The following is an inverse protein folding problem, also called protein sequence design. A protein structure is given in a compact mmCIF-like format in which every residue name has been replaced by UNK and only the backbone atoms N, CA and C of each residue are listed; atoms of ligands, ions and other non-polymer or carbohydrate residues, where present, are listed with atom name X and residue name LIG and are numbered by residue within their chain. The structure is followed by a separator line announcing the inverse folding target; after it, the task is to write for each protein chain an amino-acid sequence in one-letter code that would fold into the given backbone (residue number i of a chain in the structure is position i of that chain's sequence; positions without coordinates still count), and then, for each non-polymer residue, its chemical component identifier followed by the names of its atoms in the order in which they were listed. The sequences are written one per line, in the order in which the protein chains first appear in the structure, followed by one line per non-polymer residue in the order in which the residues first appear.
data_IF_515970586726
#
_entry.id   IF_515970586726
#
_cell.length_a   1.000
_cell.length_b   1.000
_cell.length_c   1.000
_cell.angle_alpha   90.00
_cell.angle_beta   90.00
_cell.angle_gamma   90.00
#
_symmetry.space_group_name_H-M   'P 1'
#
loop_
_entity.id
_entity.type
_entity.pdbx_description
1 polymer ?
#
# COMPACT_ATOMS: atom_id res chain seq x y z
N UNK A 1 -17.08 -1.07 45.72
CA UNK A 1 -16.59 -1.07 43.88
C UNK A 1 -15.84 -0.48 43.09
N UNK A 2 -15.30 -1.22 42.33
CA UNK A 2 -14.23 -0.48 41.29
C UNK A 2 -14.82 0.70 40.66
N UNK A 3 -13.97 1.92 40.74
CA UNK A 3 -14.67 3.10 40.35
C UNK A 3 -14.44 3.03 38.46
N UNK A 4 -15.21 3.46 37.56
CA UNK A 4 -15.17 3.66 36.35
C UNK A 4 -14.01 4.74 35.76
N UNK A 5 -13.86 4.32 34.64
CA UNK A 5 -12.98 5.36 33.58
C UNK A 5 -13.31 6.68 34.07
N UNK A 6 -14.41 6.97 33.37
CA UNK A 6 -14.69 8.46 33.02
C UNK A 6 -14.70 9.14 34.77
N UNK A 7 -15.16 7.99 35.89
CA UNK A 7 -14.85 8.82 37.38
C UNK A 7 -13.56 8.94 37.76
N UNK A 8 -12.26 8.01 37.53
CA UNK A 8 -10.96 7.85 38.15
C UNK A 8 -10.63 9.15 36.95
N UNK A 9 -10.85 9.98 35.79
CA UNK A 9 -10.43 10.73 35.28
C UNK A 9 -11.05 11.63 35.59
N UNK A 10 -12.04 11.82 36.04
CA UNK A 10 -12.82 13.18 36.27
C UNK A 10 -12.05 13.54 37.84
N UNK A 11 -11.93 12.68 39.34
CA UNK A 11 -10.77 12.94 40.24
C UNK A 11 -9.45 12.74 40.04
N UNK A 12 -8.93 12.46 38.51
CA UNK A 12 -7.47 13.13 38.93
C UNK A 12 -7.45 14.65 38.03
N UNK A 13 -8.62 15.01 37.39
CA UNK A 13 -8.32 16.57 37.12
C UNK A 13 -8.98 17.14 38.57
N UNK A 14 -10.07 17.01 39.62
CA UNK A 14 -10.00 17.35 40.44
C UNK A 14 -8.98 17.75 41.50
N UNK A 15 -7.96 16.66 41.59
CA UNK A 15 -7.05 16.72 42.36
C UNK A 15 -5.60 17.47 41.26
N UNK A 16 -5.77 17.62 40.16
CA UNK A 16 -4.87 18.44 39.58
C UNK A 16 -5.23 20.06 39.65
N UNK A 17 -6.55 20.14 39.41
CA UNK A 17 -6.76 21.61 39.85
C UNK A 17 -5.91 22.65 40.97
N UNK A 18 -6.31 21.61 42.42
CA UNK A 18 -5.72 21.69 43.78
C UNK A 18 -4.45 21.55 43.39
N UNK A 19 -3.34 20.90 43.04
CA UNK A 19 -2.61 20.27 43.26
C UNK A 19 -1.22 21.01 42.36
N UNK A 20 -2.04 21.27 41.15
CA UNK A 20 -1.23 21.96 40.10
C UNK A 20 -1.92 22.55 38.55
N UNK A 21 -2.25 24.18 39.24
CA UNK A 21 -3.55 24.68 38.75
C UNK A 21 -2.95 24.95 37.07
N UNK A 22 -1.79 25.32 37.20
CA UNK A 22 -0.52 25.85 36.31
C UNK A 22 -0.78 24.71 35.23
N UNK A 23 -0.72 23.41 35.30
CA UNK A 23 -0.69 21.82 34.59
C UNK A 23 -2.30 22.29 34.25
N UNK A 24 -3.12 22.12 35.07
CA UNK A 24 -4.82 21.85 34.82
C UNK A 24 -4.92 22.97 33.72
N UNK A 25 -4.98 24.32 33.73
CA UNK A 25 -4.93 25.38 32.65
C UNK A 25 -4.15 24.75 31.33
N UNK A 26 -2.79 24.78 31.43
CA UNK A 26 -2.29 24.14 30.02
C UNK A 26 -2.54 22.38 30.05
N UNK A 27 -3.76 21.86 30.39
CA UNK A 27 -4.33 20.71 29.59
C UNK A 27 -5.50 21.46 28.85
N UNK A 28 -6.34 22.30 29.45
CA UNK A 28 -7.25 22.61 29.27
C UNK A 28 -6.97 23.46 28.42
N UNK A 29 -5.53 24.37 27.46
CA UNK A 29 -5.34 25.17 26.35
C UNK A 29 -5.27 23.99 25.66
N UNK A 30 -4.41 23.23 25.63
CA UNK A 30 -4.11 22.25 25.17
C UNK A 30 -5.18 21.28 24.30
N UNK A 31 -6.06 20.78 25.24
CA UNK A 31 -7.34 20.73 24.18
C UNK A 31 -8.46 21.33 23.45
N UNK A 32 -8.35 22.54 23.90
CA UNK A 32 -9.30 23.41 23.51
C UNK A 32 -8.20 24.20 21.98
N UNK A 33 -6.79 23.99 21.46
CA UNK A 33 -6.20 24.04 20.34
C UNK A 33 -6.28 23.20 19.62
N UNK A 34 -6.18 21.46 20.12
CA UNK A 34 -6.51 20.24 19.62
C UNK A 34 -7.92 20.41 18.85
N UNK A 35 -9.05 20.51 19.62
CA UNK A 35 -10.24 20.69 19.29
C UNK A 35 -10.23 21.94 18.32
N UNK A 36 -10.05 22.80 18.51
CA UNK A 36 -9.63 24.13 17.11
C UNK A 36 -9.20 23.66 16.31
N UNK A 37 -8.00 23.10 15.83
CA UNK A 37 -7.52 22.48 15.06
C UNK A 37 -8.00 21.11 14.07
N UNK A 38 -9.14 20.11 15.32
CA UNK A 38 -9.35 19.07 14.45
C UNK A 38 -10.69 19.80 13.50
N UNK A 39 -11.50 21.09 14.63
CA UNK A 39 -12.73 21.38 13.89
C UNK A 39 -12.37 22.40 12.76
N UNK A 40 -10.99 23.01 12.90
CA UNK A 40 -11.08 24.39 11.57
C UNK A 40 -11.17 23.85 10.47
N UNK A 41 -10.10 22.47 9.93
CA UNK A 41 -10.29 21.46 8.42
C UNK A 41 -11.86 21.96 8.72
N UNK A 42 -12.84 21.13 9.48
CA UNK A 42 -14.79 21.02 9.11
C UNK A 42 -15.43 22.72 9.23
N UNK A 43 -14.69 23.65 9.86
CA UNK A 43 -15.39 24.56 9.63
C UNK A 43 -15.16 25.93 8.95
N UNK A 44 -13.88 25.56 7.76
CA UNK A 44 -13.35 26.70 7.36
C UNK A 44 -14.62 26.96 5.94
N UNK A 45 -15.60 26.28 5.54
CA UNK A 45 -16.30 26.24 4.38
C UNK A 45 -17.75 27.13 4.96
N UNK A 46 -18.03 26.85 6.35
CA UNK A 46 -19.32 27.96 6.54
C UNK A 46 -18.96 28.78 6.95
N UNK A 47 -19.97 30.06 6.12
CA UNK A 47 -20.37 31.85 6.80
C UNK A 47 -20.78 31.45 8.55
N UNK A 48 -20.56 32.88 8.76
CA UNK A 48 -21.16 32.77 10.37
C UNK A 48 -22.37 32.61 10.26
N UNK A 49 -23.08 33.03 9.45
CA UNK A 49 -24.39 32.80 9.26
C UNK A 49 -25.12 31.56 9.07
N UNK A 50 -24.29 30.49 8.72
CA UNK A 50 -24.58 29.11 8.57
C UNK A 50 -24.12 28.23 9.79
N UNK A 51 -23.67 28.96 10.56
CA UNK A 51 -22.91 28.66 12.11
C UNK A 51 -23.77 28.32 12.97
N UNK A 52 -24.66 29.95 12.84
CA UNK A 52 -25.76 30.03 13.96
C UNK A 52 -26.77 29.54 13.51
N UNK A 53 -26.99 28.79 11.91
CA UNK A 53 -28.26 27.98 12.30
C UNK A 53 -27.89 27.20 12.39
N UNK A 54 -26.72 26.54 12.54
CA UNK A 54 -26.58 24.98 13.22
C UNK A 54 -26.61 25.05 14.39
N UNK A 55 -26.01 26.05 15.29
CA UNK A 55 -26.91 26.40 16.50
C UNK A 55 -27.72 26.28 17.04
N UNK A 56 -28.74 26.99 16.69
CA UNK A 56 -30.03 27.35 17.01
C UNK A 56 -30.69 25.38 16.04
N UNK A 57 -30.86 24.88 15.26
CA UNK A 57 -31.25 23.53 15.37
C UNK A 57 -30.40 22.76 16.52
N UNK A 58 -29.12 22.68 16.78
CA UNK A 58 -28.72 21.82 17.82
C UNK A 58 -29.62 22.35 19.28
N UNK A 59 -29.86 23.56 19.23
CA UNK A 59 -30.63 23.95 20.82
C UNK A 59 -32.20 23.53 20.96
N UNK A 60 -32.64 23.54 19.32
CA UNK A 60 -34.26 23.20 19.04
C UNK A 60 -33.82 21.22 19.44
N UNK A 61 -33.08 20.82 18.63
CA UNK A 61 -33.15 19.29 18.73
C UNK A 61 -33.15 19.17 20.11
N UNK A 62 -32.12 19.54 21.16
CA UNK A 62 -31.89 19.44 22.67
C UNK A 62 -33.03 19.88 23.40
N UNK A 63 -33.71 21.14 23.21
CA UNK A 63 -35.04 21.01 24.04
C UNK A 63 -35.59 20.12 23.56
N UNK A 64 -36.12 19.49 22.48
CA UNK A 64 -37.07 18.40 21.94
C UNK A 64 -36.75 16.97 22.55
N UNK A 65 -35.63 16.57 22.69
CA UNK A 65 -35.60 15.83 23.38
C UNK A 65 -35.79 16.08 25.20
N UNK A 66 -35.47 16.95 25.59
CA UNK A 66 -35.69 17.21 27.14
C UNK A 66 -37.70 17.25 27.04
N UNK A 67 -38.04 17.97 26.44
CA UNK A 67 -39.75 17.48 26.09
C UNK A 67 -40.25 16.03 26.10
N UNK A 68 -39.36 15.49 25.16
CA UNK A 68 -39.95 14.36 24.82
C UNK A 68 -39.78 13.22 25.93
N UNK A 69 -38.91 13.69 26.93
CA UNK A 69 -38.25 12.46 27.81
C UNK A 69 -39.41 12.96 29.43
N UNK A 70 -40.12 11.87 29.69
CA UNK A 70 -40.77 12.16 30.75
C UNK A 70 -40.19 12.67 32.09
N UNK A 71 -40.35 13.63 32.73
CA UNK A 71 -39.58 14.03 33.63
C UNK A 71 -39.77 12.98 35.10
N UNK A 72 -38.67 12.42 35.41
CA UNK A 72 -38.83 11.11 36.56
C UNK A 72 -39.15 12.00 38.04
N UNK A 73 -39.63 13.13 37.56
CA UNK A 73 -39.38 13.83 39.29
C UNK A 73 -40.87 14.33 39.38
N UNK A 74 -42.27 13.72 39.46
CA UNK A 74 -43.72 13.82 39.74
C UNK A 74 -43.70 12.54 40.69
N UNK A 75 -44.17 12.64 42.09
CA UNK A 75 -44.79 11.82 43.01
C UNK A 75 -45.80 11.28 42.67
N UNK A 76 -45.87 9.45 41.98
CA UNK A 76 -47.52 9.26 42.28
C UNK A 76 -47.92 8.55 43.23
N UNK A 77 -48.22 9.55 43.51
CA UNK A 77 -49.49 8.85 44.78
C UNK A 77 -50.42 7.82 44.71
N UNK A 78 -50.06 6.42 45.31
CA UNK A 78 -51.16 4.89 45.23
C UNK A 78 -52.03 5.18 44.58
N UNK A 79 -51.86 4.76 43.67
CA UNK A 79 -53.21 3.38 42.99
C UNK A 79 -52.77 3.03 41.85
N UNK A 80 -52.06 1.82 41.89
CA UNK A 80 -51.99 0.74 40.90
C UNK A 80 -50.85 -0.62 40.77
N UNK A 81 -51.45 -1.41 41.81
CA UNK A 81 -50.61 -2.63 41.92
C UNK A 81 -50.39 -3.33 40.21
N UNK A 82 -51.53 -3.28 39.50
CA UNK A 82 -51.57 -3.68 37.89
C UNK A 82 -51.22 -2.85 37.30
N UNK A 83 -50.76 -1.55 37.23
CA UNK A 83 -49.85 -1.03 36.06
C UNK A 83 -48.88 -0.75 35.90
N UNK A 84 -48.10 -1.71 37.41
CA UNK A 84 -46.76 -1.49 37.34
C UNK A 84 -45.85 -2.89 36.45
N UNK A 85 -46.83 -4.08 36.40
CA UNK A 85 -46.30 -4.89 35.41
C UNK A 85 -46.26 -4.37 34.24
N UNK A 86 -46.86 -3.85 33.50
CA UNK A 86 -47.33 -3.30 32.32
C UNK A 86 -46.33 -2.43 32.04
N UNK A 87 -45.85 -1.64 32.91
CA UNK A 87 -45.03 -0.44 32.84
C UNK A 87 -43.64 -1.04 32.86
N UNK A 88 -42.97 -2.31 33.68
CA UNK A 88 -41.82 -2.75 33.52
C UNK A 88 -41.60 -3.50 32.17
N UNK A 89 -43.00 -4.27 31.91
CA UNK A 89 -43.04 -4.80 30.49
C UNK A 89 -41.81 -4.31 29.40
N UNK A 90 -43.29 -3.06 29.15
CA UNK A 90 -42.18 -1.83 28.26
C UNK A 90 -41.25 -1.09 28.29
N UNK A 91 -40.83 -1.30 29.35
CA UNK A 91 -39.79 -0.73 29.46
C UNK A 91 -38.60 -2.20 29.12
N UNK A 92 -39.21 -3.11 29.64
CA UNK A 92 -37.91 -3.94 28.61
C UNK A 92 -37.90 -3.92 27.64
N UNK A 93 -38.94 -4.30 27.12
CA UNK A 93 -39.36 -3.89 24.91
C UNK A 93 -38.60 -3.29 25.09
N UNK A 94 -38.44 -1.89 25.59
CA UNK A 94 -38.15 -0.93 25.10
C UNK A 94 -36.41 -0.54 25.11
N UNK A 95 -36.01 -1.78 26.61
CA UNK A 95 -34.67 -1.64 26.54
C UNK A 95 -34.00 -2.92 25.39
N UNK A 96 -34.43 -4.28 25.12
CA UNK A 96 -34.42 -4.68 24.43
C UNK A 96 -34.20 -4.05 22.55
N UNK A 97 -35.24 -3.34 22.46
CA UNK A 97 -35.31 -2.00 21.05
C UNK A 97 -33.76 -1.58 20.49
N UNK A 98 -33.36 -1.08 21.97
CA UNK A 98 -32.50 0.01 21.68
C UNK A 98 -31.41 -0.72 21.98
N UNK A 99 -31.40 -1.79 22.23
CA UNK A 99 -29.72 -2.78 21.85
C UNK A 99 -29.86 -3.34 20.55
N UNK A 100 -31.11 -4.22 20.30
CA UNK A 100 -31.29 -4.31 18.95
C UNK A 100 -30.47 -3.42 17.63
N UNK A 101 -31.36 -2.37 18.14
CA UNK A 101 -30.86 -0.90 17.06
C UNK A 101 -29.25 -0.74 17.15
N UNK A 102 -28.68 -0.88 18.36
CA UNK A 102 -27.55 -0.55 18.51
C UNK A 102 -26.66 -1.94 17.70
N UNK A 103 -26.81 -2.95 17.53
CA UNK A 103 -26.42 -3.97 17.09
C UNK A 103 -26.62 -3.80 15.81
N UNK A 104 -27.39 -3.32 14.98
CA UNK A 104 -27.72 -3.03 13.75
C UNK A 104 -27.08 -1.63 13.05
N UNK A 105 -27.06 -0.74 14.00
CA UNK A 105 -26.18 0.28 13.38
C UNK A 105 -24.56 0.57 13.52
N UNK A 106 -24.38 -0.66 14.48
CA UNK A 106 -22.80 -1.17 15.08
C UNK A 106 -22.68 -1.82 13.56
N UNK A 107 -23.26 -2.99 12.94
CA UNK A 107 -22.94 -4.06 11.97
C UNK A 107 -23.06 -3.11 10.76
N UNK A 108 -24.24 -1.83 10.21
CA UNK A 108 -24.30 -1.42 9.32
C UNK A 108 -23.17 -0.29 9.04
N UNK A 109 -22.49 0.03 10.39
CA UNK A 109 -21.40 0.90 9.98
C UNK A 109 -20.30 0.47 9.40
N UNK A 110 -20.26 -0.85 9.87
CA UNK A 110 -19.01 -2.09 9.74
C UNK A 110 -19.27 -2.68 8.29
N UNK A 111 -20.04 -2.84 8.02
CA UNK A 111 -20.68 -2.81 5.87
C UNK A 111 -20.11 -2.03 5.37
N UNK A 112 -20.79 -0.71 5.84
CA UNK A 112 -20.27 0.79 5.18
C UNK A 112 -18.61 0.89 5.17
N UNK A 113 -18.30 0.92 6.02
CA UNK A 113 -16.46 0.54 6.26
C UNK A 113 -16.03 -0.29 4.82
N UNK A 114 -16.31 -1.43 4.99
CA UNK A 114 -16.42 -2.71 4.10
C UNK A 114 -16.49 -2.05 2.83
N UNK A 115 -17.43 -1.59 2.43
CA UNK A 115 -18.14 -1.35 1.05
C UNK A 115 -16.68 -0.42 0.61
N UNK A 116 -16.96 0.89 1.57
CA UNK A 116 -15.76 1.69 1.04
C UNK A 116 -14.25 1.38 0.55
N UNK A 117 -14.09 0.27 1.19
CA UNK A 117 -12.89 -0.38 1.47
C UNK A 117 -12.72 -1.12 -0.06
N UNK A 118 -14.05 -1.60 -0.51
CA UNK A 118 -13.59 -2.20 -1.35
C UNK A 118 -13.76 -1.18 -2.53
N UNK A 119 -14.83 -0.21 -2.78
CA UNK A 119 -14.37 0.92 -3.78
C UNK A 119 -13.27 1.74 -3.98
N UNK A 120 -12.50 1.80 -3.00
CA UNK A 120 -11.46 2.24 -3.06
C UNK A 120 -10.42 1.59 -3.61
N UNK A 121 -10.34 0.31 -3.36
CA UNK A 121 -9.47 -1.17 -3.83
C UNK A 121 -10.04 -0.95 -5.42
N UNK A 122 -11.46 -0.92 -6.00
CA UNK A 122 -11.52 -1.03 -7.42
C UNK A 122 -11.24 -0.09 -7.85
N UNK A 123 -11.66 1.32 -7.77
CA UNK A 123 -11.27 2.97 -8.14
C UNK A 123 -9.63 2.69 -8.37
N UNK A 124 -8.73 2.22 -7.33
CA UNK A 124 -7.18 2.20 -7.73
C UNK A 124 -7.00 0.96 -9.01
N UNK A 125 -7.85 -0.17 -9.01
CA UNK A 125 -7.28 -1.12 -9.90
C UNK A 125 -7.85 -0.76 -11.36
N UNK A 126 -8.92 0.30 -11.48
CA UNK A 126 -9.43 1.06 -12.58
C UNK A 126 -8.19 1.76 -13.30
N UNK A 127 -7.92 2.26 -12.23
CA UNK A 127 -6.68 3.80 -12.43
C UNK A 127 -5.21 2.71 -13.10
N UNK A 128 -5.08 1.44 -12.43
CA UNK A 128 -3.91 0.81 -12.87
C UNK A 128 -4.06 -0.10 -13.89
N UNK A 129 -5.02 -0.50 -14.54
CA UNK A 129 -5.30 -1.25 -15.93
C UNK A 129 -5.20 -0.55 -17.23
N UNK A 130 -5.45 0.08 -17.34
CA UNK A 130 -5.36 1.50 -18.55
C UNK A 130 -3.61 1.77 -18.53
N UNK A 131 -2.71 2.03 -16.96
CA UNK A 131 -1.45 2.22 -17.36
C UNK A 131 -0.80 1.08 -17.52
N UNK A 132 -1.54 -0.15 -17.42
CA UNK A 132 -0.61 -1.52 -17.99
C UNK A 132 -0.85 -1.84 -19.31
N UNK A 133 -2.27 -1.07 -19.97
CA UNK A 133 -2.86 -1.78 -21.13
C UNK A 133 -1.69 -0.54 -22.03
N UNK A 134 -1.24 0.59 -21.46
CA UNK A 134 -0.31 1.46 -22.66
C UNK A 134 0.64 0.74 -22.61
N UNK A 135 1.23 0.76 -21.29
CA UNK A 135 2.89 -0.03 -21.35
C UNK A 135 3.09 -1.11 -22.36
N UNK A 136 1.92 -2.31 -22.25
CA UNK A 136 2.11 -3.53 -22.98
C UNK A 136 1.81 -2.88 -24.82
N UNK A 137 0.96 -1.65 -25.15
CA UNK A 137 1.42 -1.51 -26.25
C UNK A 137 2.49 -0.83 -26.90
N UNK A 138 2.80 -0.34 -25.97
CA UNK A 138 4.43 0.55 -26.04
C UNK A 138 5.55 -0.87 -26.16
N UNK A 139 5.31 -2.02 -25.29
CA UNK A 139 5.92 -2.92 -25.56
C UNK A 139 6.07 -3.79 -27.19
N UNK A 140 4.70 -3.86 -27.34
CA UNK A 140 4.55 -4.18 -28.75
C UNK A 140 4.68 -3.27 -29.78
N UNK A 141 4.29 -2.04 -29.73
CA UNK A 141 5.07 -1.25 -30.55
C UNK A 141 6.82 -1.54 -30.84
N UNK A 142 7.37 -1.28 -29.74
CA UNK A 142 9.09 -1.59 -29.91
C UNK A 142 9.34 -2.63 -30.28
N UNK A 143 8.59 -4.13 -29.88
CA UNK A 143 8.60 -5.16 -30.41
C UNK A 143 8.59 -5.71 -32.04
N UNK A 144 7.78 -4.70 -32.73
CA UNK A 144 7.43 -4.73 -34.19
C UNK A 144 8.66 -4.15 -34.79
N UNK A 145 9.25 -2.96 -33.78
CA UNK A 145 10.10 -2.32 -34.75
C UNK A 145 11.12 -2.90 -34.48
N UNK A 146 11.92 -3.89 -33.49
CA UNK A 146 13.11 -4.84 -33.45
C UNK A 146 12.27 -5.32 -34.88
N UNK A 147 11.70 -6.43 -34.67
CA UNK A 147 11.37 -7.37 -35.78
C UNK A 147 11.60 -6.43 -36.88
N UNK A 148 11.28 -5.64 -37.30
CA UNK A 148 11.52 -4.74 -38.60
C UNK A 148 13.18 -4.66 -38.95
N UNK A 149 13.64 -4.31 -37.95
CA UNK A 149 15.28 -4.10 -38.04
C UNK A 149 16.03 -5.69 -38.24
N UNK A 150 15.73 -6.48 -37.81
CA UNK A 150 16.25 -7.54 -37.93
C UNK A 150 16.16 -8.11 -39.28
N UNK A 151 15.13 -7.66 -39.64
CA UNK A 151 14.30 -8.26 -41.15
C UNK A 151 15.05 -7.42 -42.05
N UNK A 152 15.41 -5.97 -41.81
CA UNK A 152 16.16 -5.28 -42.91
C UNK A 152 17.71 -5.76 -42.50
N UNK A 153 18.62 -5.83 -41.62
CA UNK A 153 19.48 -6.41 -41.43
C UNK A 153 19.66 -7.88 -41.82
N UNK A 154 18.83 -8.52 -41.82
CA UNK A 154 19.29 -10.07 -42.51
C UNK A 154 19.24 -9.72 -44.07
N UNK A 155 18.34 -8.76 -44.43
CA UNK A 155 18.12 -8.86 -45.91
C UNK A 155 19.20 -7.90 -46.63
N UNK A 156 20.19 -6.91 -45.36
CA UNK A 156 21.14 -6.37 -45.88
C UNK A 156 22.25 -7.49 -45.90
N UNK A 157 22.51 -8.43 -45.45
CA UNK A 157 23.72 -9.55 -44.96
C UNK A 157 23.45 -10.24 -46.17
N UNK A 158 21.93 -10.90 -46.83
CA UNK A 158 21.91 -11.81 -48.21
C UNK A 158 22.27 -11.08 -49.02
N UNK A 159 22.55 -9.63 -49.05
CA UNK A 159 23.06 -8.94 -50.33
C UNK A 159 24.01 -8.58 -50.20
N UNK A 160 24.90 -8.86 -49.29
CA UNK A 160 26.55 -8.72 -48.96
C UNK A 160 27.11 -9.86 -48.81
N UNK A 161 26.63 -10.94 -48.83
CA UNK A 161 26.91 -12.69 -49.10
C UNK A 161 27.11 -12.39 -50.78
N UNK A 162 25.97 -12.17 -51.49
CA UNK A 162 26.18 -12.31 -53.22
C UNK A 162 27.48 -11.33 -53.71
N UNK A 163 27.73 -10.38 -53.00
CA UNK A 163 29.10 -9.58 -53.70
C UNK A 163 30.50 -10.47 -53.58
N UNK A 164 30.62 -10.72 -52.16
CA UNK A 164 31.43 -11.54 -51.69
C UNK A 164 31.94 -13.24 -52.76
N UNK A 165 30.91 -13.90 -53.56
CA UNK A 165 31.00 -14.79 -53.85
C UNK A 165 31.45 -14.66 -55.32
N UNK A 166 31.58 -13.35 -56.17
CA UNK A 166 32.20 -13.23 -57.29
C UNK A 166 33.22 -12.80 -57.25
N UNK A 167 34.78 -12.88 -55.98
CA UNK A 167 35.71 -12.39 -55.73
C UNK A 167 36.37 -13.84 -55.11
N UNK A 168 36.30 -14.70 -55.53
CA UNK A 168 36.97 -16.05 -54.35
C UNK A 168 38.06 -16.66 -55.16
N UNK A 169 37.97 -15.97 -56.79
CA UNK A 169 39.04 -17.24 -57.73
C UNK A 169 40.31 -16.54 -57.74
N UNK A 170 40.95 -15.86 -56.88
CA UNK A 170 41.89 -14.78 -57.14
C UNK A 170 42.64 -14.51 -55.90
N UNK A 171 42.52 -15.08 -54.53
CA UNK A 171 43.74 -14.44 -53.38
C UNK A 171 44.15 -15.99 -52.83
N UNK A 172 45.81 -16.09 -53.24
CA UNK A 172 46.52 -16.88 -52.60
C UNK A 172 46.42 -16.60 -50.71
N UNK A 173 46.42 -17.74 -50.47
CA UNK A 173 46.36 -17.33 -48.61
C UNK A 173 47.68 -17.16 -48.22
N UNK A 174 47.86 -16.23 -48.25
CA UNK A 174 49.31 -15.75 -47.35
C UNK A 174 48.12 -14.95 -45.86
N UNK A 175 49.14 -16.21 -44.76
CA UNK A 175 48.90 -15.84 -43.13
C UNK A 175 47.94 -14.53 -42.73
N UNK A 176 47.22 -14.57 -42.12
CA UNK A 176 46.56 -13.26 -41.08
C UNK A 176 47.86 -12.41 -40.18
N UNK A 177 48.45 -11.24 -40.68
CA UNK A 177 49.08 -10.59 -39.81
C UNK A 177 48.29 -10.38 -38.73
N UNK A 178 48.50 -9.75 -37.53
CA UNK A 178 47.26 -9.53 -36.42
C UNK A 178 46.94 -8.27 -36.73
N UNK A 179 45.67 -7.91 -36.93
CA UNK A 179 45.08 -6.50 -36.86
C UNK A 179 44.57 -6.16 -35.42
N UNK A 180 45.61 -5.11 -34.70
CA UNK A 180 45.61 -4.86 -33.70
C UNK A 180 44.29 -3.48 -33.63
N UNK A 181 43.38 -3.67 -33.46
CA UNK A 181 41.57 -2.83 -32.93
C UNK A 181 42.05 -2.17 -31.78
N UNK A 182 42.49 -1.20 -31.63
CA UNK A 182 42.46 -0.14 -30.53
C UNK A 182 41.51 0.05 -29.76
N UNK A 183 41.56 -0.64 -28.56
CA UNK A 183 41.37 -0.01 -27.01
C UNK A 183 39.43 1.10 -27.55
N UNK A 184 38.52 0.65 -26.79
CA UNK A 184 37.42 1.53 -26.39
C UNK A 184 36.38 0.68 -25.87
N UNK A 185 36.94 0.11 -24.44
CA UNK A 185 36.68 -0.17 -23.00
C UNK A 185 37.34 -0.06 -21.97
N UNK A 186 38.29 1.34 -21.98
CA UNK A 186 38.67 1.78 -20.94
C UNK A 186 37.72 2.05 -19.31
N UNK A 187 37.85 1.50 -18.02
CA UNK A 187 37.76 1.30 -17.13
C UNK A 187 36.08 2.33 -16.67
N UNK A 188 35.60 0.77 -16.41
CA UNK A 188 34.99 0.41 -15.09
C UNK A 188 34.38 -1.24 -15.28
N UNK A 189 35.02 -1.64 -15.68
CA UNK A 189 34.59 -3.29 -16.14
C UNK A 189 34.10 -3.72 -14.72
N UNK A 190 32.94 -3.45 -13.94
CA UNK A 190 32.02 -4.20 -12.99
C UNK A 190 31.54 -5.64 -13.71
N UNK A 191 32.09 -6.41 -13.82
CA UNK A 191 31.99 -7.75 -14.27
C UNK A 191 30.81 -8.08 -14.31
N UNK A 192 30.19 -8.43 -15.90
CA UNK A 192 28.95 -8.78 -16.26
C UNK A 192 28.75 -10.08 -15.26
N UNK A 193 27.29 -10.33 -14.78
CA UNK A 193 26.76 -11.30 -14.21
C UNK A 193 27.24 -12.38 -14.83
N UNK A 194 27.39 -12.81 -16.40
CA UNK A 194 28.07 -13.82 -17.23
C UNK A 194 29.37 -14.27 -17.00
N UNK A 195 29.98 -12.96 -16.76
CA UNK A 195 31.63 -13.14 -16.28
C UNK A 195 32.20 -13.61 -15.06
N UNK A 196 31.52 -13.43 -14.14
CA UNK A 196 31.25 -13.49 -12.85
C UNK A 196 30.76 -14.78 -12.45
N UNK A 197 29.73 -15.75 -12.73
CA UNK A 197 29.36 -16.60 -13.20
C UNK A 197 30.32 -18.04 -13.71
N UNK A 198 31.39 -17.44 -15.06
CA UNK A 198 31.98 -18.13 -15.36
C UNK A 198 32.90 -18.38 -14.61
N UNK A 199 33.54 -17.30 -14.54
CA UNK A 199 34.32 -17.34 -13.57
C UNK A 199 34.36 -18.17 -12.37
N UNK A 200 33.63 -17.78 -11.48
CA UNK A 200 33.03 -18.84 -10.22
C UNK A 200 33.16 -20.32 -10.26
N UNK A 201 32.17 -20.60 -11.25
CA UNK A 201 31.97 -22.13 -12.18
C UNK A 201 33.31 -22.93 -12.36
N UNK A 202 34.15 -22.36 -12.80
CA UNK A 202 35.35 -22.51 -13.22
C UNK A 202 36.74 -22.82 -12.51
N UNK A 203 36.34 -22.12 -11.12
CA UNK A 203 37.55 -21.90 -9.78
C UNK A 203 36.90 -22.86 -8.90
N UNK A 204 35.98 -23.07 -8.98
CA UNK A 204 34.83 -23.95 -7.53
C UNK A 204 34.31 -24.95 -7.55
N UNK A 205 34.38 -25.28 -9.12
CA UNK A 205 33.57 -26.81 -9.63
C UNK A 205 34.07 -27.10 -11.08
N UNK A 206 35.68 -27.11 -10.77
CA UNK A 206 36.25 -27.75 -11.87
C UNK A 206 35.81 -29.58 -12.64
N UNK A 207 35.57 -30.40 -11.53
CA UNK A 207 35.06 -31.71 -11.80
C UNK A 207 33.55 -32.07 -12.56
N UNK A 208 32.77 -31.25 -12.81
CA UNK A 208 31.57 -31.54 -13.47
C UNK A 208 31.67 -32.18 -14.60
N UNK A 209 30.84 -32.68 -15.38
CA UNK A 209 30.22 -32.96 -16.78
C UNK A 209 29.76 -31.99 -17.34
N UNK A 210 30.36 -31.47 -18.60
CA UNK A 210 29.92 -30.37 -19.30
C UNK A 210 28.09 -30.04 -19.37
N UNK A 211 27.42 -30.60 -19.49
CA UNK A 211 26.07 -30.76 -19.87
C UNK A 211 25.22 -30.49 -18.49
N UNK A 212 25.92 -30.68 -17.25
CA UNK A 212 25.61 -30.43 -16.12
C UNK A 212 25.80 -28.83 -15.35
N UNK A 213 27.29 -28.62 -15.71
CA UNK A 213 27.71 -27.03 -15.52
C UNK A 213 26.71 -25.98 -16.24
N UNK A 214 26.55 -26.57 -17.66
CA UNK A 214 25.79 -25.64 -18.70
C UNK A 214 24.22 -25.17 -17.88
N UNK A 215 23.97 -26.49 -16.96
CA UNK A 215 22.65 -26.43 -16.49
C UNK A 215 22.69 -25.12 -15.24
N UNK A 216 23.85 -25.52 -14.50
CA UNK A 216 23.79 -24.74 -12.93
C UNK A 216 24.56 -23.51 -13.27
N UNK A 217 25.55 -22.92 -14.80
CA UNK A 217 26.20 -21.85 -15.59
C UNK A 217 24.43 -20.56 -15.58
N UNK A 218 23.17 -21.75 -16.18
CA UNK A 218 22.16 -20.80 -16.50
C UNK A 218 21.28 -20.84 -15.15
N UNK A 219 21.35 -21.41 -14.37
CA UNK A 219 20.45 -21.01 -13.06
C UNK A 219 20.97 -19.91 -12.18
N UNK A 220 22.62 -20.03 -12.34
CA UNK A 220 22.87 -18.99 -11.40
C UNK A 220 23.15 -17.76 -12.21
N UNK A 221 23.20 -17.46 -13.59
CA UNK A 221 22.98 -16.41 -14.44
C UNK A 221 21.97 -15.79 -13.92
N UNK A 222 20.64 -16.77 -14.04
CA UNK A 222 18.79 -16.32 -14.18
C UNK A 222 19.10 -15.75 -12.33
N UNK A 223 19.62 -16.43 -11.31
CA UNK A 223 19.82 -15.80 -9.93
C UNK A 223 19.76 -14.59 -9.55
N UNK A 224 21.12 -14.17 -10.62
CA UNK A 224 22.08 -13.06 -10.41
C UNK A 224 21.57 -11.63 -10.81
N UNK A 225 20.95 -12.18 -12.27
CA UNK A 225 20.05 -11.46 -12.91
C UNK A 225 18.44 -11.04 -11.95
N UNK A 226 17.91 -11.98 -11.46
CA UNK A 226 16.64 -11.69 -10.45
C UNK A 226 17.26 -10.84 -9.53
N UNK A 227 18.34 -11.07 -8.79
CA UNK A 227 18.80 -10.42 -7.96
C UNK A 227 18.99 -8.86 -8.20
N UNK A 228 19.89 -8.55 -9.26
CA UNK A 228 20.42 -7.13 -9.81
C UNK A 228 19.17 -6.68 -9.83
N UNK A 229 18.15 -7.08 -10.45
CA UNK A 229 16.79 -6.86 -10.94
C UNK A 229 15.84 -6.26 -9.74
N UNK A 230 16.04 -6.55 -8.81
CA UNK A 230 15.28 -6.64 -7.35
C UNK A 230 16.36 -5.68 -6.77
N UNK A 231 17.49 -5.48 -7.01
CA UNK A 231 18.54 -4.41 -6.21
C UNK A 231 17.99 -2.99 -6.77
N UNK A 232 17.62 -2.85 -7.51
CA UNK A 232 16.80 -1.82 -8.67
C UNK A 232 15.61 -1.66 -7.99
N UNK A 233 14.37 -2.39 -7.74
CA UNK A 233 13.19 -2.28 -7.52
C UNK A 233 13.42 -1.90 -6.32
N UNK A 234 14.45 -2.63 -5.49
CA UNK A 234 14.08 -2.20 -4.16
C UNK A 234 14.92 -0.94 -3.53
N UNK A 235 15.50 -0.28 -4.24
CA UNK A 235 16.02 1.22 -3.68
C UNK A 235 14.64 2.34 -4.19
N UNK A 236 13.43 2.02 -5.02
CA UNK A 236 12.42 2.98 -5.43
C UNK A 236 11.17 2.57 -4.81
N UNK A 237 11.39 1.14 -3.95
CA UNK A 237 10.19 1.10 -3.43
C UNK A 237 9.84 1.16 -2.02
N UNK A 238 8.48 1.49 -1.67
CA UNK A 238 7.94 2.00 -0.18
C UNK A 238 8.18 0.96 0.66
N UNK A 239 8.41 1.25 2.34
CA UNK A 239 8.74 -0.08 3.65
C UNK A 239 8.05 -0.99 3.13
N UNK A 240 6.79 -1.43 3.25
CA UNK A 240 5.98 -2.37 2.68
C UNK A 240 6.26 -2.98 1.60
N UNK A 241 6.39 -2.27 0.39
CA UNK A 241 7.68 -3.45 -0.83
C UNK A 241 8.46 -4.03 -0.40
N UNK A 242 9.51 -3.05 0.18
CA UNK A 242 10.28 -4.02 0.48
C UNK A 242 10.63 -4.79 1.65
N UNK A 243 9.68 -4.79 2.54
CA UNK A 243 9.59 -5.72 3.47
C UNK A 243 8.91 -7.11 2.52
N UNK A 244 8.16 -7.15 1.18
CA UNK A 244 7.98 -8.29 0.50
C UNK A 244 9.01 -8.78 -0.48
N UNK A 245 9.58 -7.90 -1.14
CA UNK A 245 10.72 -8.04 -1.68
C UNK A 245 11.99 -8.86 -0.91
N UNK A 246 11.99 -8.30 0.27
CA UNK A 246 13.03 -8.84 0.96
C UNK A 246 12.33 -10.43 1.25
N UNK A 247 11.50 -10.74 1.60
CA UNK A 247 10.53 -12.18 1.80
C UNK A 247 11.33 -12.89 0.74
N UNK A 248 11.03 -12.56 -0.53
CA UNK A 248 11.04 -13.03 -1.85
C UNK A 248 12.12 -13.46 -1.95
N UNK A 249 13.37 -12.56 -1.85
CA UNK A 249 14.94 -12.89 -1.93
C UNK A 249 14.92 -13.90 -0.56
N UNK A 250 14.60 -13.61 0.21
CA UNK A 250 15.10 -14.69 1.50
C UNK A 250 14.21 -16.10 1.88
N UNK A 251 13.33 -16.29 0.96
CA UNK A 251 12.46 -17.58 0.60
C UNK A 251 13.34 -18.73 0.28
N UNK A 252 12.89 -19.73 1.55
CA UNK A 252 13.41 -20.92 0.80
C UNK A 252 13.55 -21.62 -0.54
N UNK A 253 12.72 -21.49 -1.40
CA UNK A 253 12.80 -21.53 -2.70
C UNK A 253 14.32 -20.91 -3.42
N UNK A 254 14.69 -20.33 -2.99
CA UNK A 254 15.83 -19.17 -3.72
C UNK A 254 17.23 -19.97 -2.92
N UNK A 255 17.11 -20.23 -1.61
CA UNK A 255 18.17 -20.64 -0.58
C UNK A 255 18.54 -22.20 -1.28
N UNK A 256 17.65 -23.12 -1.73
CA UNK A 256 18.02 -24.60 -1.82
C UNK A 256 18.19 -24.98 -3.19
N UNK A 257 18.70 -23.36 -3.85
CA UNK A 257 19.19 -24.13 -5.54
C UNK A 257 20.73 -23.58 -5.48
#
# INVERSE_FOLDING_TARGET
MPMSAAERQRQYREKLKISNSEKFKEQKKRNCERTLRQYRAKTANYSEEQKEQLRQKWRENRNKEKESMPSTSQMVTQSSKENTKNFTDLKTIHNLQRRIEYKFKKENIQLRRKIKTIVNRFLNLQKKVPKQHKNIDSMKKMHETLIMKLEDNRTADAKNSKDTKNNVDNIKISEPDEVYVPNLISQTAALTPIKRVSEYINTVIPNIETPKKEKIKKKLIEHDLLKESFKCEYKNSSNTEKNILKRIVNSDVVKKI
#
